data_IF_797703145600
#
_entry.id   IF_797703145600
#
_cell.length_a   1.000
_cell.length_b   1.000
_cell.length_c   1.000
_cell.angle_alpha   90.00
_cell.angle_beta   90.00
_cell.angle_gamma   90.00
#
_symmetry.space_group_name_H-M   'P 1'
#
loop_
_entity.id
_entity.type
_entity.pdbx_description
1 polymer ?
#
# COMPACT_ATOMS: atom_id res chain seq x y z
N UNK A 1 -13.38 6.22 0.98
CA UNK A 1 -13.61 5.79 -1.05
C UNK A 1 -12.91 4.04 -1.18
N UNK A 2 -14.02 3.23 -1.70
CA UNK A 2 -13.90 1.90 -1.83
C UNK A 2 -13.78 1.48 -3.33
N UNK A 3 -12.75 1.62 -3.84
CA UNK A 3 -12.45 0.78 -5.10
C UNK A 3 -12.97 -0.39 -5.61
N UNK A 4 -12.97 -0.72 -7.07
CA UNK A 4 -13.23 -1.94 -7.24
C UNK A 4 -12.11 -2.25 -8.94
N UNK A 5 -11.38 -3.38 -8.37
CA UNK A 5 -10.49 -3.54 -9.62
C UNK A 5 -10.95 -4.95 -10.19
N UNK A 6 -10.92 -4.70 -11.52
CA UNK A 6 -11.69 -6.23 -12.46
C UNK A 6 -10.44 -7.41 -12.39
N UNK A 7 -8.85 -6.90 -12.09
CA UNK A 7 -7.74 -7.90 -12.33
C UNK A 7 -7.22 -8.10 -10.67
N UNK A 8 -6.50 -8.95 -11.19
CA UNK A 8 -5.85 -8.94 -9.21
C UNK A 8 -4.23 -8.09 -9.79
N UNK A 9 -4.42 -7.19 -8.71
CA UNK A 9 -3.51 -6.44 -8.57
C UNK A 9 -2.36 -7.33 -8.30
N UNK A 10 -0.52 -7.19 -8.99
CA UNK A 10 0.60 -7.82 -8.02
C UNK A 10 1.58 -6.86 -7.35
N UNK A 11 0.42 -5.56 -7.13
CA UNK A 11 1.28 -4.65 -6.21
C UNK A 11 0.58 -3.75 -5.84
N UNK A 12 0.20 -2.87 -4.56
CA UNK A 12 0.19 -1.99 -4.78
C UNK A 12 1.16 -0.48 -4.72
N UNK A 13 0.37 0.73 -4.80
CA UNK A 13 1.31 1.48 -5.15
C UNK A 13 0.79 2.96 -4.58
N UNK A 14 1.32 3.74 -3.48
CA UNK A 14 0.77 5.24 -3.40
C UNK A 14 1.45 6.25 -3.67
N UNK A 15 1.04 7.11 -4.21
CA UNK A 15 2.16 8.51 -4.40
C UNK A 15 1.98 9.40 -3.38
N UNK A 16 2.44 10.21 -3.16
CA UNK A 16 2.51 11.10 -1.84
C UNK A 16 2.89 12.58 -2.42
N UNK A 17 2.60 13.31 -2.43
CA UNK A 17 2.87 14.91 -2.16
C UNK A 17 4.36 15.28 -1.79
N UNK A 18 4.73 14.74 -0.55
CA UNK A 18 6.26 15.14 0.31
C UNK A 18 6.79 13.84 0.22
N UNK A 19 8.19 14.49 -0.15
CA UNK A 19 9.19 13.20 -0.31
C UNK A 19 9.36 12.50 1.20
N UNK A 20 9.25 11.44 0.93
CA UNK A 20 9.36 10.23 1.76
C UNK A 20 10.59 9.70 2.36
N UNK A 21 10.89 9.64 3.74
CA UNK A 21 12.14 8.86 4.00
C UNK A 21 11.75 7.40 4.09
N UNK A 22 12.05 6.61 3.21
CA UNK A 22 11.90 4.85 3.33
C UNK A 22 12.57 4.01 4.41
N UNK A 23 13.03 4.49 5.33
CA UNK A 23 13.39 3.61 6.74
C UNK A 23 12.20 3.82 7.37
N UNK A 24 11.26 4.59 7.42
CA UNK A 24 10.24 5.11 8.18
C UNK A 24 8.77 4.90 7.65
N UNK A 25 8.52 4.39 6.55
CA UNK A 25 7.46 4.81 5.80
C UNK A 25 6.97 2.87 4.98
N UNK A 26 5.65 2.96 4.97
CA UNK A 26 5.50 1.47 4.76
C UNK A 26 3.99 1.16 4.50
N UNK A 27 3.95 0.01 3.40
CA UNK A 27 2.44 -0.33 3.68
C UNK A 27 2.03 -1.83 3.69
N UNK A 28 1.10 -2.00 4.53
CA UNK A 28 0.84 -3.12 4.51
C UNK A 28 -0.60 -3.45 4.10
N UNK A 29 -0.74 -4.35 3.25
CA UNK A 29 -1.60 -5.14 2.94
C UNK A 29 -2.30 -6.37 3.31
N UNK A 30 -3.86 -6.08 4.05
CA UNK A 30 -4.49 -7.76 4.83
C UNK A 30 -5.81 -8.18 3.57
N UNK A 31 -5.93 -9.28 4.25
CA UNK A 31 -7.23 -9.41 3.54
C UNK A 31 -7.94 -9.23 4.75
N UNK A 32 -9.84 -9.64 4.24
CA UNK A 32 -10.90 -9.46 5.03
C UNK A 32 -10.74 -10.40 6.39
N UNK A 33 -9.74 -11.27 6.61
CA UNK A 33 -9.68 -12.05 8.04
C UNK A 33 -8.21 -11.34 8.84
N UNK A 34 -7.59 -10.38 7.98
CA UNK A 34 -7.12 -9.52 8.75
C UNK A 34 -5.30 -10.29 8.15
N UNK A 35 -5.14 -11.34 7.46
CA UNK A 35 -4.32 -11.70 7.20
C UNK A 35 -3.45 -11.02 6.18
N UNK A 36 -2.03 -10.47 6.44
CA UNK A 36 -1.13 -9.89 5.63
C UNK A 36 -0.96 -11.05 4.35
N UNK A 37 -1.58 -10.23 3.18
CA UNK A 37 -1.23 -10.50 1.46
C UNK A 37 -0.07 -10.03 1.00
N UNK A 38 0.58 -8.90 1.47
CA UNK A 38 1.79 -8.65 0.71
C UNK A 38 2.88 -9.45 0.90
N UNK A 39 3.93 -9.00 0.50
CA UNK A 39 5.45 -9.77 0.60
C UNK A 39 6.28 -9.26 1.69
N UNK A 40 5.70 -7.92 2.03
CA UNK A 40 7.11 -7.17 3.19
C UNK A 40 7.61 -6.49 2.64
N UNK A 41 8.46 -6.59 1.36
CA UNK A 41 9.51 -5.92 1.12
C UNK A 41 9.02 -4.35 0.06
N UNK A 42 8.92 -3.48 0.94
CA UNK A 42 8.47 -2.14 0.29
C UNK A 42 9.27 -1.93 -0.55
N UNK A 43 9.50 -0.59 -1.38
CA UNK A 43 10.55 0.21 -2.66
C UNK A 43 9.64 1.54 -2.33
N UNK A 44 10.57 2.64 -2.24
CA UNK A 44 10.42 3.73 -2.32
C UNK A 44 10.69 3.98 -3.65
N UNK A 45 10.41 4.91 -4.83
CA UNK A 45 10.96 5.02 -6.36
C UNK A 45 12.30 5.99 -5.99
N UNK A 46 13.08 6.72 -6.89
CA UNK A 46 13.95 7.16 -6.97
C UNK A 46 13.57 8.80 -6.69
N UNK A 47 12.39 9.26 -7.23
CA UNK A 47 11.96 10.76 -6.82
C UNK A 47 11.58 10.64 -5.98
N UNK A 48 11.46 9.46 -4.44
CA UNK A 48 10.85 9.94 -2.98
C UNK A 48 9.51 9.50 -2.75
N UNK A 49 8.66 9.66 -3.91
CA UNK A 49 6.67 10.32 -4.10
C UNK A 49 6.36 9.09 -4.28
N UNK A 50 7.19 8.36 -4.58
CA UNK A 50 5.83 6.90 -5.15
C UNK A 50 6.53 5.29 -4.39
N UNK A 51 5.84 4.92 -2.93
CA UNK A 51 6.31 3.73 -2.76
C UNK A 51 5.36 2.68 -2.81
N UNK A 52 6.21 1.54 -2.98
CA UNK A 52 4.96 0.20 -3.57
C UNK A 52 5.45 -0.38 -2.88
N UNK A 53 4.69 -2.15 -2.65
CA UNK A 53 4.78 -3.12 -1.96
C UNK A 53 4.06 -4.34 -3.06
N UNK A 54 4.57 -5.28 -3.36
CA UNK A 54 4.12 -6.64 -4.18
C UNK A 54 3.25 -7.39 -3.37
N UNK A 55 1.97 -7.66 -4.13
CA UNK A 55 1.38 -8.88 -3.19
C UNK A 55 1.75 -10.04 -3.50
N UNK A 56 1.16 -11.30 -2.69
CA UNK A 56 1.45 -12.49 -3.05
C UNK A 56 0.22 -12.79 -3.79
N UNK A 57 0.22 -13.92 -4.55
CA UNK A 57 -1.04 -14.19 -5.31
C UNK A 57 -2.31 -14.49 -4.26
N UNK A 58 -3.18 -13.54 -4.81
CA UNK A 58 -4.35 -12.98 -4.30
C UNK A 58 -5.77 -13.46 -5.01
N UNK A 59 -6.93 -13.70 -4.43
CA UNK A 59 -8.32 -13.86 -5.18
C UNK A 59 -9.42 -12.69 -5.36
N UNK A 60 -10.49 -12.85 -5.69
CA UNK A 60 -10.92 -12.11 -5.53
C UNK A 60 -11.48 -11.72 -3.86
N UNK A 61 -12.63 -10.40 -3.27
CA UNK A 61 -12.23 -9.91 -2.07
C UNK A 61 -12.42 -8.76 -1.79
N UNK A 62 -12.35 -8.44 -0.57
CA UNK A 62 -12.01 -7.40 -0.19
C UNK A 62 -10.90 -7.25 0.65
N UNK A 63 -9.40 -6.04 0.55
CA UNK A 63 -8.29 -5.95 0.92
C UNK A 63 -8.66 -4.49 1.72
N UNK A 64 -7.68 -4.59 2.78
CA UNK A 64 -7.86 -3.18 3.34
C UNK A 64 -5.71 -2.95 3.28
N UNK A 65 -5.47 -1.82 2.79
CA UNK A 65 -4.41 -0.88 3.13
C UNK A 65 -4.14 -0.27 3.83
N UNK A 66 -3.31 -0.49 4.85
CA UNK A 66 -2.84 0.32 5.99
C UNK A 66 -1.31 1.20 5.13
N UNK A 67 -1.38 1.63 5.39
CA UNK A 67 0.33 3.20 5.34
C UNK A 67 0.44 3.69 6.35
N UNK A 68 1.95 4.07 6.54
CA UNK A 68 2.78 4.84 7.15
C UNK A 68 3.39 6.00 6.28
N UNK A 69 3.73 7.17 6.64
CA UNK A 69 4.78 7.89 6.00
C UNK A 69 5.30 8.66 6.94
N UNK A 70 6.78 8.99 6.93
CA UNK A 70 7.61 9.93 7.36
C UNK A 70 8.03 10.83 6.32
N UNK A 71 7.60 11.93 6.01
CA UNK A 71 8.37 13.01 5.32
C UNK A 71 9.70 13.15 5.71
N UNK A 72 10.95 14.00 4.72
CA UNK A 72 11.78 14.19 4.75
C UNK A 72 11.86 15.78 5.84
N UNK A 73 10.84 16.24 5.89
CA UNK A 73 10.35 17.79 6.99
C UNK A 73 10.27 17.19 8.27
N UNK A 74 9.91 15.85 8.50
CA UNK A 74 9.83 15.34 9.84
C UNK A 74 8.20 15.08 10.21
N UNK A 75 7.40 15.00 9.00
CA UNK A 75 5.98 15.41 9.44
C UNK A 75 5.46 13.68 9.01
N UNK A 76 4.74 12.88 10.33
CA UNK A 76 4.14 11.71 10.19
C UNK A 76 2.75 11.84 9.95
N UNK A 77 2.16 11.18 8.92
CA UNK A 77 0.94 10.84 8.47
C UNK A 77 1.25 9.49 8.82
N UNK A 78 -0.10 8.91 8.65
CA UNK A 78 -0.64 7.18 8.24
C UNK A 78 -2.19 7.29 7.75
N UNK A 79 -2.55 6.09 7.39
CA UNK A 79 -3.95 5.90 7.16
C UNK A 79 -4.36 4.87 6.66
N UNK A 80 -5.92 4.16 6.05
CA UNK A 80 -6.12 3.28 5.16
C UNK A 80 -7.06 3.59 4.34
N UNK A 81 -7.42 2.62 3.26
CA UNK A 81 -8.69 2.33 2.46
C UNK A 81 -8.46 1.08 2.26
N UNK A 82 -9.77 0.70 1.44
CA UNK A 82 -9.67 -0.61 0.98
C UNK A 82 -10.26 -0.54 -0.92
N UNK A 83 -10.05 -1.26 -1.22
CA UNK A 83 -10.46 -1.93 -2.54
C UNK A 83 -10.69 -3.31 -2.58
N UNK A 84 -11.87 -3.64 -3.78
CA UNK A 84 -12.18 -5.08 -3.53
C UNK A 84 -11.84 -5.39 -5.38
N UNK A 85 -11.30 -6.78 -5.09
CA UNK A 85 -11.05 -7.53 -6.14
C UNK A 85 -12.40 -8.31 -6.51
N UNK A 86 -13.00 -7.81 -7.88
CA UNK A 86 -13.95 -8.70 -8.45
C UNK A 86 -14.25 -8.62 -10.20
N UNK A 87 -14.80 -9.52 -10.91
CA UNK A 87 -14.32 -9.66 -12.32
C UNK A 87 -14.98 -9.04 -12.84
#
# INVERSE_FOLDING_TARGET
MNGTVKSVPTQVAITFTEELNAHFSGIRVENSKGQRVDTGAGHLAANHLLFTVALKPIGPGTYTVLWHALSDDGHKTHGEYRFTVAP
#
